data_IF_249512776376
#
_entry.id   IF_249512776376
#
_cell.length_a   1.000
_cell.length_b   1.000
_cell.length_c   1.000
_cell.angle_alpha   90.00
_cell.angle_beta   90.00
_cell.angle_gamma   90.00
#
_symmetry.space_group_name_H-M   'P 1'
#
loop_
_entity.id
_entity.type
_entity.pdbx_description
1 polymer ?
#
# COMPACT_ATOMS: atom_id res chain seq x y z
N UNK A 1 -4.21 18.22 -16.91
CA UNK A 1 -4.24 16.52 -15.89
C UNK A 1 -5.70 16.11 -17.27
N UNK A 2 -5.06 15.43 -17.96
CA UNK A 2 -6.17 14.12 -18.86
C UNK A 2 -7.24 13.87 -18.25
N UNK A 3 -8.27 13.75 -17.59
CA UNK A 3 -9.02 12.74 -16.50
C UNK A 3 -9.39 11.63 -17.70
N UNK A 4 -8.47 10.47 -17.82
CA UNK A 4 -9.08 9.65 -18.71
C UNK A 4 -10.72 9.49 -17.96
N UNK A 5 -11.55 8.12 -18.69
CA UNK A 5 -12.84 8.44 -18.71
C UNK A 5 -12.81 7.17 -17.58
N UNK A 6 -13.06 7.32 -16.44
CA UNK A 6 -13.53 6.25 -15.22
C UNK A 6 -15.06 5.36 -15.45
N UNK A 7 -14.82 4.08 -15.21
CA UNK A 7 -15.92 3.43 -15.45
C UNK A 7 -15.68 2.68 -14.01
N UNK A 8 -16.89 2.78 -13.01
CA UNK A 8 -17.07 1.87 -11.70
C UNK A 8 -17.82 0.88 -12.32
N UNK A 9 -16.87 0.19 -11.79
CA UNK A 9 -17.19 -1.50 -11.73
C UNK A 9 -17.79 -2.20 -10.82
N UNK A 10 -18.09 -1.42 -9.42
CA UNK A 10 -18.21 -1.67 -8.06
C UNK A 10 -19.33 -2.81 -8.16
N UNK A 11 -19.42 -3.55 -7.50
CA UNK A 11 -20.53 -4.68 -7.18
C UNK A 11 -20.72 -4.48 -5.35
N UNK A 12 -22.24 -4.96 -5.33
CA UNK A 12 -22.12 -5.33 -3.69
C UNK A 12 -21.36 -6.82 -3.46
N UNK A 13 -20.90 -7.71 -3.51
CA UNK A 13 -19.61 -8.25 -2.97
C UNK A 13 -18.62 -7.82 -2.59
N UNK A 14 -18.33 -6.95 -3.50
CA UNK A 14 -17.05 -5.93 -3.83
C UNK A 14 -16.97 -4.69 -2.56
N UNK A 15 -17.66 -4.23 -2.41
CA UNK A 15 -18.53 -3.22 -1.23
C UNK A 15 -18.29 -3.48 -0.01
N UNK A 16 -19.34 -4.92 0.18
CA UNK A 16 -19.19 -5.41 0.91
C UNK A 16 -17.63 -6.53 1.74
N UNK A 17 -16.86 -6.48 0.45
CA UNK A 17 -15.26 -7.36 0.88
C UNK A 17 -14.77 -6.10 1.49
N UNK A 18 -15.16 -4.76 0.96
CA UNK A 18 -14.00 -3.41 1.18
C UNK A 18 -14.31 -3.13 2.40
N UNK A 19 -15.88 -3.02 3.11
CA UNK A 19 -15.97 -2.47 4.45
C UNK A 19 -15.88 -3.56 5.43
N UNK A 20 -15.66 -4.83 5.04
CA UNK A 20 -14.95 -6.09 5.93
C UNK A 20 -13.85 -5.44 6.09
N UNK A 21 -12.75 -5.39 5.21
CA UNK A 21 -11.41 -4.87 5.26
C UNK A 21 -11.22 -3.66 5.82
N UNK A 22 -11.67 -2.88 5.89
CA UNK A 22 -11.65 -1.46 6.72
C UNK A 22 -12.10 -1.47 8.13
N UNK A 23 -13.02 -2.88 8.15
CA UNK A 23 -13.73 -3.19 10.21
C UNK A 23 -12.36 -4.00 10.47
N UNK A 24 -11.97 -4.73 9.94
CA UNK A 24 -10.61 -5.53 10.49
C UNK A 24 -9.43 -4.74 10.38
N UNK A 25 -9.11 -3.77 9.64
CA UNK A 25 -8.17 -2.78 9.77
C UNK A 25 -8.18 -2.36 11.26
N UNK A 26 -9.22 -1.00 11.16
CA UNK A 26 -9.68 -0.42 12.79
C UNK A 26 -9.56 -0.75 13.71
N UNK A 27 -10.15 -2.51 13.78
CA UNK A 27 -9.91 -3.31 14.76
C UNK A 27 -8.38 -4.05 15.77
N UNK A 28 -8.08 -4.18 14.49
CA UNK A 28 -5.92 -4.03 14.53
C UNK A 28 -5.43 -2.75 15.32
N UNK A 29 -5.47 -2.39 14.09
CA UNK A 29 -5.31 -0.78 14.59
C UNK A 29 -5.58 -0.07 15.72
N UNK A 30 -6.54 -0.20 16.02
CA UNK A 30 -7.07 0.08 17.66
C UNK A 30 -6.62 -0.78 18.60
N UNK A 31 -5.84 -2.26 18.54
CA UNK A 31 -5.49 -2.40 19.56
C UNK A 31 -3.67 -2.74 19.57
N UNK A 32 -3.19 -2.15 18.39
CA UNK A 32 -2.24 -1.81 18.34
C UNK A 32 -1.82 -0.54 18.53
N UNK A 33 -2.50 0.75 18.98
CA UNK A 33 -1.83 1.66 19.46
C UNK A 33 -2.16 1.58 20.97
N UNK A 34 -2.79 0.48 21.82
CA UNK A 34 -2.31 0.10 22.90
C UNK A 34 -1.36 -0.53 23.43
N UNK A 35 -0.55 -1.58 22.74
CA UNK A 35 0.50 -2.11 23.40
C UNK A 35 0.74 -1.84 24.37
N UNK A 36 1.26 -0.76 24.29
CA UNK A 36 2.19 -0.15 25.66
C UNK A 36 1.40 -0.60 26.98
N UNK A 37 0.21 0.09 27.25
CA UNK A 37 -0.62 -0.55 28.04
C UNK A 37 -0.93 -1.89 28.75
N UNK A 38 -1.21 -2.48 27.77
CA UNK A 38 -1.05 -4.32 27.80
C UNK A 38 0.34 -4.78 27.76
N UNK A 39 1.01 -3.71 28.05
CA UNK A 39 2.55 -4.32 28.68
C UNK A 39 3.38 -5.21 28.09
N UNK A 40 2.99 -4.56 26.15
CA UNK A 40 3.64 -5.39 24.80
C UNK A 40 5.03 -4.45 24.75
N UNK A 41 6.07 -5.33 24.47
CA UNK A 41 7.32 -4.67 24.16
C UNK A 41 7.23 -4.00 22.92
N UNK A 42 6.84 -4.19 21.96
CA UNK A 42 6.32 -3.01 20.75
C UNK A 42 5.34 -2.07 20.61
N UNK A 43 5.86 -1.17 20.43
CA UNK A 43 5.51 0.62 20.48
C UNK A 43 4.88 0.93 18.93
N UNK A 44 3.69 1.12 18.83
CA UNK A 44 3.60 2.02 18.20
C UNK A 44 3.52 3.33 18.19
N UNK A 45 4.09 3.69 16.96
CA UNK A 45 5.25 4.67 16.15
C UNK A 45 4.11 5.88 15.41
N UNK A 46 3.65 7.36 15.78
CA UNK A 46 2.95 7.86 14.98
C UNK A 46 3.75 8.07 13.59
N UNK A 47 3.15 8.21 12.67
CA UNK A 47 3.77 7.45 11.20
C UNK A 47 3.90 9.35 10.71
N UNK A 48 3.38 10.22 11.32
CA UNK A 48 3.74 11.89 10.61
C UNK A 48 4.52 12.48 11.45
N UNK A 49 4.76 11.98 12.81
CA UNK A 49 6.18 12.13 13.69
C UNK A 49 7.17 11.40 13.23
N UNK A 50 7.19 9.88 12.62
CA UNK A 50 8.59 9.36 12.45
C UNK A 50 8.66 10.20 10.75
N UNK A 51 8.29 10.50 9.98
CA UNK A 51 8.36 11.15 8.59
C UNK A 51 8.87 12.66 9.27
N UNK A 52 7.95 13.22 9.95
CA UNK A 52 9.34 14.66 11.11
C UNK A 52 10.31 14.08 10.85
N UNK A 53 10.27 13.77 11.95
CA UNK A 53 12.20 13.27 12.77
C UNK A 53 13.27 12.82 11.94
N UNK A 54 12.74 12.06 10.83
CA UNK A 54 13.77 11.43 9.89
C UNK A 54 13.77 12.03 8.66
N UNK A 55 13.38 13.43 8.58
CA UNK A 55 13.20 14.19 7.52
C UNK A 55 12.78 14.07 6.06
N UNK A 56 11.91 12.79 6.06
CA UNK A 56 11.70 11.66 4.86
C UNK A 56 11.01 13.24 4.01
N UNK A 57 11.18 12.23 2.62
CA UNK A 57 10.74 13.67 1.92
C UNK A 57 9.30 13.27 1.13
N UNK A 58 8.75 13.64 2.62
CA UNK A 58 7.07 13.33 2.04
C UNK A 58 6.08 14.25 2.53
N UNK A 59 5.48 14.99 2.05
CA UNK A 59 4.13 15.50 2.57
C UNK A 59 2.98 14.96 3.40
N UNK A 60 2.77 15.47 4.59
CA UNK A 60 1.63 15.07 5.25
C UNK A 60 0.09 15.19 4.59
N UNK A 61 -0.67 14.68 4.29
CA UNK A 61 -1.38 15.16 3.39
C UNK A 61 -3.05 15.39 4.61
N UNK A 62 -2.79 13.96 4.95
CA UNK A 62 -3.80 13.56 6.42
C UNK A 62 -3.35 13.18 7.35
N UNK A 63 -2.88 13.63 8.97
CA UNK A 63 -2.79 12.54 9.82
C UNK A 63 -3.71 11.88 10.53
N UNK A 64 -3.15 10.95 10.97
CA UNK A 64 -4.52 9.94 11.43
C UNK A 64 -4.88 10.89 12.72
N UNK A 65 -5.85 10.34 13.55
CA UNK A 65 -6.73 10.96 14.68
C UNK A 65 -7.66 9.76 15.43
N UNK A 66 -6.69 9.06 16.43
CA UNK A 66 -7.32 8.01 17.05
C UNK A 66 -8.23 8.57 17.98
N UNK A 67 -8.66 9.61 18.28
CA UNK A 67 -10.20 10.00 19.51
C UNK A 67 -11.21 10.07 18.01
N UNK A 68 -10.83 10.20 17.05
CA UNK A 68 -12.00 10.20 16.11
C UNK A 68 -11.72 8.47 15.00
N UNK A 69 -11.31 7.52 15.64
CA UNK A 69 -11.28 6.70 15.17
C UNK A 69 -10.53 6.48 13.72
N UNK A 70 -9.73 7.37 13.12
CA UNK A 70 -8.88 7.63 12.18
C UNK A 70 -7.36 7.02 12.61
N UNK A 71 -7.11 5.83 12.19
CA UNK A 71 -6.00 5.41 12.28
C UNK A 71 -4.85 5.67 11.11
N UNK A 72 -4.91 5.64 10.05
CA UNK A 72 -4.23 5.86 8.80
C UNK A 72 -3.42 7.52 8.40
N UNK A 73 -2.07 7.15 8.21
CA UNK A 73 -1.33 8.79 7.84
C UNK A 73 -1.73 8.48 6.25
N UNK A 74 -2.35 9.75 5.43
CA UNK A 74 -1.92 9.92 4.12
C UNK A 74 -0.89 10.65 3.96
N UNK A 75 -0.10 9.94 2.85
CA UNK A 75 1.14 10.53 2.82
C UNK A 75 1.22 10.78 0.71
N UNK A 76 2.32 11.65 0.61
CA UNK A 76 2.60 12.18 -0.76
C UNK A 76 4.37 11.82 -0.99
N UNK A 77 4.67 11.66 -1.78
CA UNK A 77 6.33 12.05 -1.90
C UNK A 77 5.93 12.89 -2.97
N UNK A 78 6.77 13.43 -2.38
CA UNK A 78 7.39 15.18 -3.11
C UNK A 78 7.73 15.15 -4.73
N UNK A 79 8.75 13.91 -4.73
CA UNK A 79 9.07 14.00 -6.48
C UNK A 79 8.58 13.03 -6.82
N UNK A 80 7.94 11.68 -6.65
CA UNK A 80 7.32 10.99 -7.61
C UNK A 80 5.55 11.10 -7.23
N UNK A 81 5.50 12.34 -7.10
CA UNK A 81 3.61 12.74 -6.68
C UNK A 81 3.07 11.20 -6.08
N UNK A 82 3.78 10.45 -5.77
CA UNK A 82 2.73 9.10 -5.16
C UNK A 82 2.24 9.43 -3.92
N UNK A 83 1.04 8.91 -4.54
CA UNK A 83 0.07 8.72 -2.59
C UNK A 83 -0.31 7.49 -2.08
N UNK A 84 0.02 7.38 -1.15
CA UNK A 84 -0.10 6.24 -0.05
C UNK A 84 -0.66 6.48 1.65
N UNK A 85 -1.61 5.28 2.07
CA UNK A 85 -1.81 5.24 3.26
C UNK A 85 -0.83 4.11 3.19
N UNK A 86 -0.10 4.46 4.85
CA UNK A 86 0.41 3.09 5.86
C UNK A 86 -0.52 2.82 7.01
N UNK A 87 -0.53 1.59 7.05
CA UNK A 87 -1.54 1.22 8.22
C UNK A 87 -0.89 1.49 9.82
N UNK A 88 1.02 1.32 9.68
CA UNK A 88 1.30 1.67 11.23
C UNK A 88 3.02 1.53 10.58
N UNK A 89 3.25 2.18 11.86
CA UNK A 89 5.12 1.31 12.41
C UNK A 89 4.69 1.28 13.31
N UNK A 90 5.59 -0.08 14.02
CA UNK A 90 6.19 -0.59 14.91
C UNK A 90 7.61 -0.69 15.20
N UNK A 91 7.99 -0.22 16.38
CA UNK A 91 9.19 -0.12 17.24
C UNK A 91 9.26 -1.26 18.18
N UNK A 92 10.40 -2.20 17.94
CA UNK A 92 11.10 -2.94 19.22
C UNK A 92 12.25 -3.02 18.97
N UNK A 93 12.63 -2.71 20.27
CA UNK A 93 14.04 -2.47 20.78
C UNK A 93 14.31 -1.06 19.98
N UNK A 94 15.18 -1.12 19.28
CA UNK A 94 16.00 0.11 18.29
C UNK A 94 15.64 0.05 16.48
N UNK A 95 14.74 -1.10 16.46
CA UNK A 95 14.55 -1.20 14.97
C UNK A 95 12.91 -0.96 15.12
N UNK A 96 12.76 -0.02 13.56
CA UNK A 96 11.67 0.10 12.91
C UNK A 96 10.99 -1.15 12.11
N UNK A 97 9.87 -1.23 12.00
CA UNK A 97 8.82 -2.07 11.25
C UNK A 97 7.73 -1.06 10.78
N UNK A 98 7.66 -1.53 9.05
CA UNK A 98 6.56 -0.96 8.23
C UNK A 98 5.06 -2.33 9.21
N UNK A 99 4.11 -1.79 9.39
CA UNK A 99 3.03 -2.76 10.13
C UNK A 99 2.02 -2.88 8.29
N UNK A 100 1.69 -3.96 7.64
CA UNK A 100 0.95 -3.55 6.76
C UNK A 100 -0.27 -5.11 7.07
N UNK A 101 -1.70 -4.40 7.04
CA UNK A 101 -2.42 -5.43 7.78
C UNK A 101 -3.55 -6.22 6.09
N UNK A 102 -3.59 -7.34 5.81
CA UNK A 102 -4.11 -7.86 5.37
C UNK A 102 -5.50 -8.90 5.91
N UNK A 103 -6.86 -8.36 5.31
CA UNK A 103 -7.85 -9.38 5.99
C UNK A 103 -8.10 -10.37 4.59
N UNK A 104 -8.11 -11.58 4.74
CA UNK A 104 -8.34 -12.92 3.83
C UNK A 104 -9.76 -13.72 4.26
N UNK A 105 -10.16 -14.50 3.10
CA UNK A 105 -10.91 -15.93 3.47
C UNK A 105 -10.49 -16.95 4.71
N UNK A 106 -10.80 -17.42 5.01
CA UNK A 106 -10.73 -18.77 6.05
C UNK A 106 -9.30 -19.47 5.01
N UNK A 107 -10.25 -19.92 3.38
CA UNK A 107 -9.83 -20.72 3.25
C UNK A 107 -8.39 -20.41 2.01
N UNK A 108 -7.87 -18.82 2.33
CA UNK A 108 -7.30 -18.39 1.92
C UNK A 108 -5.86 -18.68 3.18
N UNK A 109 -6.56 -17.80 4.14
CA UNK A 109 -5.73 -17.84 5.46
C UNK A 109 -4.89 -19.38 5.78
N UNK A 110 -5.41 -20.16 5.81
CA UNK A 110 -5.24 -21.70 5.56
C UNK A 110 -3.94 -22.16 4.61
N UNK A 111 -4.30 -21.81 3.72
CA UNK A 111 -3.44 -21.69 2.47
C UNK A 111 -2.12 -21.10 3.03
N UNK A 112 -1.97 -20.14 3.43
CA UNK A 112 -0.77 -18.98 3.29
C UNK A 112 0.39 -19.68 4.12
N UNK A 113 1.56 -19.93 3.49
CA UNK A 113 2.52 -20.02 4.05
C UNK A 113 3.98 -18.97 4.02
N UNK A 114 3.37 -18.45 3.06
CA UNK A 114 4.18 -16.89 3.29
C UNK A 114 3.37 -15.57 2.30
N UNK A 115 4.38 -14.74 2.43
CA UNK A 115 4.35 -13.20 2.09
C UNK A 115 3.52 -13.49 0.32
N UNK A 116 2.32 -13.34 -0.19
CA UNK A 116 1.69 -13.66 -1.43
C UNK A 116 2.89 -12.48 -1.97
N UNK A 117 3.26 -12.79 -3.54
CA UNK A 117 3.79 -12.01 -4.70
C UNK A 117 3.09 -10.83 -4.85
N UNK A 118 1.64 -10.81 -5.02
CA UNK A 118 0.98 -9.74 -5.22
C UNK A 118 0.76 -8.43 -3.88
N UNK A 119 1.18 -8.85 -2.62
CA UNK A 119 1.63 -8.00 -1.83
C UNK A 119 3.13 -7.39 -1.67
N UNK A 120 3.89 -8.17 -2.16
CA UNK A 120 5.43 -7.88 -2.29
C UNK A 120 5.92 -5.78 -2.67
N UNK A 121 5.17 -6.10 -4.05
CA UNK A 121 4.82 -4.48 -4.59
C UNK A 121 4.97 -3.56 -3.42
N UNK A 122 3.35 -3.29 -3.12
CA UNK A 122 3.32 -2.74 -2.08
C UNK A 122 4.45 -2.74 -0.87
N UNK A 123 5.03 -3.85 -0.37
CA UNK A 123 6.28 -3.48 0.60
C UNK A 123 7.74 -2.68 0.11
N UNK A 124 7.58 -3.30 -1.22
CA UNK A 124 8.94 -2.77 -1.72
C UNK A 124 8.59 -1.08 -1.67
N UNK A 125 7.18 -0.29 -2.16
CA UNK A 125 7.42 0.70 -1.93
C UNK A 125 7.37 1.34 -0.72
N UNK A 126 6.80 0.93 0.43
CA UNK A 126 7.07 1.38 1.70
C UNK A 126 8.43 1.04 1.80
N UNK A 127 8.70 0.56 1.76
CA UNK A 127 10.26 0.14 2.17
C UNK A 127 10.94 1.19 1.39
N UNK A 128 10.97 1.41 0.26
CA UNK A 128 11.93 2.83 -0.25
C UNK A 128 11.01 4.25 0.33
N UNK A 129 9.87 4.25 0.63
CA UNK A 129 9.56 5.83 0.90
C UNK A 129 9.77 6.04 2.21
N UNK A 130 10.10 5.37 2.99
CA UNK A 130 9.83 5.26 4.60
C UNK A 130 11.01 5.18 4.82
N UNK A 131 11.87 4.42 4.29
CA UNK A 131 13.20 4.12 4.00
C UNK A 131 13.55 3.38 5.59
N UNK A 132 12.36 2.38 5.75
CA UNK A 132 12.47 1.04 6.51
C UNK A 132 12.42 0.00 6.08
N UNK A 133 13.77 -1.21 6.34
CA UNK A 133 13.65 -2.44 5.57
C UNK A 133 12.66 -2.82 5.43
N UNK A 134 11.97 -3.62 6.87
CA UNK A 134 10.79 -4.82 6.99
C UNK A 134 10.28 -4.31 7.14
N UNK A 135 9.15 -4.93 6.41
CA UNK A 135 7.68 -4.84 6.61
C UNK A 135 6.86 -6.30 7.51
N UNK A 136 6.48 -6.04 7.99
CA UNK A 136 5.44 -7.04 8.51
C UNK A 136 4.25 -6.83 8.72
N UNK A 137 3.52 -7.99 7.83
CA UNK A 137 2.26 -8.46 7.11
C UNK A 137 1.26 -8.97 8.34
N UNK A 138 0.66 -8.60 8.64
CA UNK A 138 -0.53 -8.96 9.75
C UNK A 138 -1.55 -9.58 8.88
N UNK A 139 -1.89 -10.91 8.64
CA UNK A 139 -2.85 -11.48 8.21
C UNK A 139 -3.92 -11.88 8.74
N UNK A 140 -4.77 -11.18 8.77
CA UNK A 140 -6.17 -11.49 9.88
C UNK A 140 -7.48 -12.83 8.46
N UNK A 141 -7.73 -13.75 9.56
CA UNK A 141 -8.83 -14.27 8.84
C UNK A 141 -10.27 -13.84 9.22
N UNK A 142 -11.32 -13.43 7.63
CA UNK A 142 -12.07 -12.46 7.84
C UNK A 142 -13.17 -13.70 8.21
N UNK A 143 -13.56 -14.38 8.30
CA UNK A 143 -14.53 -15.45 9.10
C UNK A 143 -14.13 -15.80 10.53
N UNK A 144 -12.84 -16.24 11.16
CA UNK A 144 -12.82 -16.75 12.33
C UNK A 144 -11.92 -15.67 13.14
N UNK A 145 -11.12 -15.06 12.47
CA UNK A 145 -10.23 -13.73 13.46
C UNK A 145 -8.90 -14.30 13.51
N UNK A 146 -8.72 -15.44 13.36
CA UNK A 146 -7.39 -16.20 13.37
C UNK A 146 -6.13 -15.50 12.40
N UNK A 147 -4.98 -14.90 13.11
CA UNK A 147 -4.08 -14.31 12.67
C UNK A 147 -2.65 -14.69 12.30
N UNK A 148 -1.86 -14.34 11.37
CA UNK A 148 -0.83 -14.70 10.78
C UNK A 148 -0.02 -13.88 10.70
N UNK A 149 1.54 -13.69 11.05
CA UNK A 149 2.33 -13.12 10.72
C UNK A 149 3.46 -13.25 9.97
N UNK A 150 3.64 -12.16 8.68
CA UNK A 150 5.02 -12.64 8.20
C UNK A 150 6.01 -11.66 8.11
N UNK A 151 7.35 -11.50 7.85
CA UNK A 151 8.10 -10.38 8.06
C UNK A 151 9.12 -10.76 6.59
N UNK A 152 8.94 -8.98 5.77
CA UNK A 152 9.63 -9.18 4.34
C UNK A 152 10.61 -8.32 4.08
N UNK A 153 11.60 -8.34 4.06
CA UNK A 153 12.26 -7.54 3.85
C UNK A 153 12.90 -7.72 1.98
N UNK A 154 12.69 -6.56 1.64
CA UNK A 154 12.65 -6.46 0.26
C UNK A 154 14.53 -6.11 -0.17
N UNK A 155 14.82 -6.91 -1.30
CA UNK A 155 16.23 -6.92 -1.81
C UNK A 155 16.66 -5.35 -2.23
N UNK A 156 17.95 -5.45 -2.35
CA UNK A 156 18.24 -3.87 -2.93
C UNK A 156 18.21 -3.60 -4.52
N UNK A 157 17.88 -5.17 -5.33
CA UNK A 157 17.48 -5.45 -6.51
C UNK A 157 15.91 -4.42 -6.45
N UNK A 158 15.25 -5.11 -5.78
CA UNK A 158 14.37 -4.60 -6.37
C UNK A 158 13.23 -3.92 -5.47
N UNK A 159 14.10 -2.99 -4.68
CA UNK A 159 13.60 -1.43 -4.34
C UNK A 159 14.50 -0.42 -5.33
N UNK A 160 15.71 -1.27 -6.43
CA UNK A 160 16.19 -0.50 -7.34
C UNK A 160 15.18 -0.16 -8.73
N UNK A 161 14.63 -1.56 -9.10
CA UNK A 161 13.57 -1.87 -10.08
C UNK A 161 12.18 -0.86 -9.80
N UNK A 162 11.58 -0.96 -8.42
CA UNK A 162 10.90 -0.24 -8.05
C UNK A 162 10.85 1.15 -8.26
N UNK A 163 12.32 1.71 -8.01
CA UNK A 163 12.45 3.17 -7.48
C UNK A 163 12.71 3.50 -9.74
N UNK A 164 13.13 2.32 -10.78
CA UNK A 164 13.74 2.76 -11.59
C UNK A 164 12.06 2.96 -12.68
N UNK A 165 11.21 1.98 -12.17
CA UNK A 165 9.91 2.14 -12.56
C UNK A 165 9.21 3.31 -12.55
N UNK A 166 9.12 3.87 -11.30
CA UNK A 166 8.50 4.89 -11.05
C UNK A 166 9.05 6.33 -11.63
N UNK A 167 9.97 6.32 -11.94
CA UNK A 167 11.42 7.79 -12.31
C UNK A 167 10.78 7.63 -14.00
N UNK A 168 10.21 6.10 -14.67
CA UNK A 168 9.56 6.07 -15.67
C UNK A 168 8.24 6.79 -15.98
N UNK A 169 7.47 6.62 -15.05
CA UNK A 169 6.00 6.45 -15.20
C UNK A 169 5.98 8.18 -14.67
N UNK A 170 6.76 8.53 -14.02
CA UNK A 170 6.98 10.29 -13.57
C UNK A 170 7.40 10.67 -15.22
N UNK A 171 8.33 10.79 -15.78
CA UNK A 171 8.75 10.67 -16.73
C UNK A 171 7.26 10.56 -17.81
N UNK A 172 6.76 9.73 -17.70
CA UNK A 172 5.87 9.38 -18.79
C UNK A 172 4.38 10.69 -18.23
N UNK A 173 4.19 11.31 -17.34
CA UNK A 173 3.35 11.85 -16.46
C UNK A 173 4.12 13.46 -17.30
N UNK A 174 5.22 13.92 -17.42
CA UNK A 174 5.62 15.06 -17.43
C UNK A 174 5.49 15.04 -19.17
N UNK A 175 6.13 13.94 -19.73
CA UNK A 175 6.13 14.35 -21.30
C UNK A 175 4.16 14.24 -21.77
N UNK A 176 3.65 13.97 -20.95
CA UNK A 176 2.39 13.81 -21.21
C UNK A 176 1.98 12.58 -22.07
N UNK A 177 2.99 11.59 -21.74
CA UNK A 177 3.07 10.16 -22.84
C UNK A 177 2.38 9.16 -22.00
N UNK A 178 1.29 8.25 -22.51
CA UNK A 178 0.99 6.69 -21.84
C UNK A 178 2.11 5.92 -21.93
N UNK A 179 2.56 5.62 -20.59
CA UNK A 179 3.65 4.69 -20.31
C UNK A 179 2.97 3.03 -21.09
N UNK A 180 4.38 2.53 -21.27
CA UNK A 180 4.10 1.15 -21.74
C UNK A 180 3.31 0.30 -21.36
N UNK A 181 2.63 -0.44 -22.07
CA UNK A 181 1.42 -2.00 -20.88
C UNK A 181 3.02 -2.41 -20.72
N UNK A 182 3.19 -2.82 -19.00
CA UNK A 182 3.66 -3.83 -18.41
C UNK A 182 3.76 -5.06 -19.41
N UNK A 183 4.95 -5.91 -19.54
CA UNK A 183 4.92 -6.91 -20.48
C UNK A 183 4.41 -8.33 -19.74
N UNK A 184 4.29 -8.24 -18.30
CA UNK A 184 3.50 -9.01 -17.34
C UNK A 184 2.26 -9.01 -17.02
N UNK A 185 1.44 -7.71 -17.37
CA UNK A 185 0.59 -7.42 -17.42
C UNK A 185 -0.83 -8.56 -17.06
N UNK A 186 -1.28 -9.35 -15.73
CA UNK A 186 -2.02 -10.27 -15.04
C UNK A 186 -3.03 -9.73 -16.22
N UNK A 187 -3.64 -11.00 -17.12
CA UNK A 187 -5.19 -10.56 -17.79
C UNK A 187 -6.41 -10.26 -16.97
N UNK A 188 -5.93 -10.68 -15.82
CA UNK A 188 -7.48 -10.40 -14.45
C UNK A 188 -7.19 -9.02 -14.27
N UNK A 189 -6.06 -8.19 -13.76
CA UNK A 189 -6.19 -6.67 -13.46
C UNK A 189 -6.74 -6.22 -14.91
N UNK A 190 -6.13 -6.17 -16.26
CA UNK A 190 -6.77 -5.85 -16.98
C UNK A 190 -8.18 -6.11 -17.20
N UNK A 191 -8.96 -7.20 -16.70
CA UNK A 191 -10.43 -7.31 -16.84
C UNK A 191 -11.14 -6.37 -15.96
N UNK A 192 -10.42 -5.60 -14.95
CA UNK A 192 -10.98 -4.85 -13.97
C UNK A 192 -10.65 -4.00 -13.90
N UNK A 193 -9.64 -3.39 -14.95
CA UNK A 193 -8.85 -1.60 -14.60
C UNK A 193 -9.70 -0.75 -15.41
N UNK A 194 -9.94 0.12 -14.31
CA UNK A 194 -10.78 1.62 -14.90
C UNK A 194 -10.23 1.86 -15.95
N UNK A 195 -9.41 1.56 -16.57
CA UNK A 195 -8.36 2.57 -17.41
C UNK A 195 -8.34 1.36 -19.00
N UNK A 196 -8.75 0.73 -19.32
CA UNK A 196 -8.67 -0.40 -20.09
C UNK A 196 -9.19 0.02 -21.09
N UNK A 197 -10.33 0.57 -21.47
CA UNK A 197 -10.72 1.80 -22.36
C UNK A 197 -9.64 2.66 -23.03
N UNK A 198 -8.80 3.44 -22.19
CA UNK A 198 -7.67 4.29 -22.75
C UNK A 198 -6.75 3.63 -23.02
N UNK A 199 -6.38 2.66 -22.07
CA UNK A 199 -4.97 1.51 -22.33
C UNK A 199 -5.36 0.85 -24.04
N UNK A 200 -6.47 0.44 -24.27
CA UNK A 200 -6.85 0.09 -25.76
C UNK A 200 -6.43 0.41 -26.81
N UNK A 201 -6.86 1.57 -26.50
CA UNK A 201 -6.95 2.95 -28.05
C UNK A 201 -5.58 3.55 -28.16
N UNK A 202 -4.79 3.56 -26.98
CA UNK A 202 -3.13 4.34 -27.13
C UNK A 202 -2.53 2.49 -26.85
N UNK A 203 -2.02 1.95 -28.07
CA UNK A 203 -1.15 1.04 -28.62
C UNK A 203 0.16 1.72 -28.68
N UNK A 204 1.26 1.38 -27.82
CA UNK A 204 2.19 2.14 -28.45
C UNK A 204 2.44 3.77 -29.19
N UNK A 205 2.97 4.57 -28.46
CA UNK A 205 3.75 5.91 -29.06
C UNK A 205 2.75 6.74 -29.26
N UNK A 206 1.41 6.92 -28.49
CA UNK A 206 0.74 8.19 -28.87
C UNK A 206 1.16 9.29 -28.41
N UNK A 207 1.52 10.56 -28.17
CA UNK A 207 1.51 11.71 -27.16
C UNK A 207 0.30 12.16 -27.01
N UNK A 208 -0.36 12.24 -26.02
CA UNK A 208 -2.06 13.30 -26.09
C UNK A 208 -1.28 14.56 -26.23
N UNK A 209 -1.42 14.89 -27.52
CA UNK A 209 -2.21 16.42 -28.54
C UNK A 209 -3.56 16.62 -27.56
N UNK A 210 -3.18 18.18 -26.98
CA UNK A 210 -4.49 18.71 -26.18
C UNK A 210 -5.71 18.51 -26.54
#
# INVERSE_FOLDING_TARGET
>A
MVQAPYTDSSSYSLIGSCEGGTFIHEMVQSKVTRMEELGIKWQDVNVADYVRENNLNLEILKECNFEKGEYETKLQHNGYKVRFLADGILKYGDKYFILEIKSISSNGFFKLKEVPEKYKTQAVSYSVLLGIDTVLFLFVDRDLFNMKTFEYTPTAEEKAEWKLNLEYVTECVEKRVVPNKPINADAKFCAYCNYKSVCNKYKDEEVYEK
#
